data_IF_394806064103
#
_entry.id   IF_394806064103
#
_cell.length_a   1.000
_cell.length_b   1.000
_cell.length_c   1.000
_cell.angle_alpha   90.00
_cell.angle_beta   90.00
_cell.angle_gamma   90.00
#
_symmetry.space_group_name_H-M   'P 1'
#
loop_
_entity.id
_entity.type
_entity.pdbx_description
1 polymer ?
#
# COMPACT_ATOMS: atom_id res chain seq x y z
N UNK A 1 -8.19 11.03 -1.18
CA UNK A 1 -6.99 10.32 -1.92
C UNK A 1 -5.60 10.64 -1.60
N UNK A 2 -4.68 9.69 -1.03
CA UNK A 2 -3.19 9.63 -0.94
C UNK A 2 -2.46 8.40 -2.37
N UNK A 3 -1.54 9.40 -2.36
CA UNK A 3 -0.46 8.53 -3.24
C UNK A 3 0.71 8.73 -2.86
N UNK A 4 1.83 7.74 -2.88
CA UNK A 4 3.31 7.98 -2.12
C UNK A 4 4.31 6.98 -3.17
N UNK A 5 4.89 7.90 -3.96
CA UNK A 5 5.41 7.03 -4.55
C UNK A 5 7.42 6.84 -3.73
N UNK A 6 7.96 5.82 -4.03
CA UNK A 6 9.51 5.49 -2.90
C UNK A 6 10.18 4.75 -4.04
N UNK A 7 11.56 5.17 -4.16
CA UNK A 7 12.06 4.82 -4.46
C UNK A 7 13.53 4.17 -4.04
N UNK A 8 14.14 2.88 -3.74
CA UNK A 8 14.82 2.27 -2.95
C UNK A 8 16.13 1.73 -3.49
N UNK A 9 17.42 1.92 -3.69
CA UNK A 9 18.90 1.88 -4.12
C UNK A 9 19.40 0.63 -2.90
N UNK A 10 19.36 -0.78 -2.89
CA UNK A 10 19.99 -0.98 -1.87
C UNK A 10 21.72 -0.54 -2.37
N UNK A 11 22.87 -1.02 -1.15
CA UNK A 11 24.50 -0.35 -1.82
C UNK A 11 24.99 -2.15 -1.61
N UNK A 12 24.83 -2.98 -1.32
CA UNK A 12 25.36 -4.24 -1.23
C UNK A 12 24.97 -5.35 -2.63
N UNK A 13 25.66 -5.70 -2.60
CA UNK A 13 25.23 -6.42 -3.72
C UNK A 13 25.34 -7.88 -3.53
N UNK A 14 24.24 -8.42 -3.89
CA UNK A 14 23.91 -9.94 -2.72
C UNK A 14 24.98 -10.51 -3.63
N UNK A 15 25.67 -11.44 -3.08
CA UNK A 15 26.65 -12.19 -3.36
C UNK A 15 25.97 -13.61 -4.23
N UNK A 16 24.64 -13.73 -4.03
CA UNK A 16 24.22 -15.06 -4.52
C UNK A 16 23.34 -14.55 -5.79
N UNK A 17 23.08 -12.92 -5.77
CA UNK A 17 22.26 -12.54 -7.07
C UNK A 17 22.88 -11.98 -7.89
N UNK A 18 24.19 -11.28 -7.92
CA UNK A 18 25.26 -11.07 -8.66
C UNK A 18 24.36 -9.53 -9.32
N UNK A 19 23.84 -8.98 -8.56
CA UNK A 19 22.79 -7.88 -9.00
C UNK A 19 22.36 -6.82 -8.20
N UNK A 20 22.69 -5.80 -8.25
CA UNK A 20 22.28 -4.46 -6.99
C UNK A 20 21.01 -4.51 -7.23
N UNK A 21 20.21 -4.85 -6.23
CA UNK A 21 18.61 -4.26 -5.87
C UNK A 21 17.70 -3.20 -5.70
N UNK A 22 17.47 -2.31 -6.73
CA UNK A 22 16.65 -1.53 -7.04
C UNK A 22 15.10 -1.59 -6.72
N UNK A 23 14.67 -1.07 -5.96
CA UNK A 23 13.11 -1.34 -6.08
C UNK A 23 12.24 -0.43 -6.06
N UNK A 24 11.03 0.01 -7.03
CA UNK A 24 10.41 1.05 -7.04
C UNK A 24 8.77 0.72 -6.19
N UNK A 25 8.71 1.18 -5.57
CA UNK A 25 7.25 1.07 -4.97
C UNK A 25 6.23 2.20 -5.41
N UNK A 26 4.95 1.93 -5.61
CA UNK A 26 4.08 3.04 -5.42
C UNK A 26 2.85 2.53 -4.54
N UNK A 27 2.42 3.11 -3.68
CA UNK A 27 1.65 3.05 -3.26
C UNK A 27 0.28 4.26 -3.32
N UNK A 28 -1.07 3.85 -3.72
CA UNK A 28 -2.34 4.07 -3.96
C UNK A 28 -3.25 3.92 -2.47
N UNK A 29 -3.64 5.06 -2.17
CA UNK A 29 -4.64 4.67 -0.96
C UNK A 29 -5.54 5.38 -1.05
N UNK A 30 -7.07 5.15 -1.30
CA UNK A 30 -8.19 5.77 -1.21
C UNK A 30 -9.11 5.59 0.34
N UNK A 31 -9.43 6.47 0.80
CA UNK A 31 -10.46 6.01 2.09
C UNK A 31 -11.73 7.08 1.73
N UNK A 32 -12.81 6.16 1.75
CA UNK A 32 -14.30 6.82 1.96
C UNK A 32 -14.86 6.66 2.82
N UNK A 33 -15.89 7.78 3.44
CA UNK A 33 -16.22 7.62 4.61
C UNK A 33 -17.49 8.04 4.44
N UNK A 34 -19.14 7.21 4.93
CA UNK A 34 -19.60 7.39 3.88
C UNK A 34 -20.80 7.98 5.43
N UNK A 35 -20.61 9.37 5.92
CA UNK A 35 -21.66 9.65 6.96
C UNK A 35 -22.74 10.17 6.31
N UNK A 36 -23.54 9.96 5.31
CA UNK A 36 -24.95 9.58 5.41
C UNK A 36 -25.47 7.82 5.76
N UNK A 37 -24.61 6.93 5.82
CA UNK A 37 -24.80 5.83 6.31
C UNK A 37 -24.33 5.77 7.49
N UNK A 38 -24.54 6.81 8.43
CA UNK A 38 -24.05 6.85 9.55
C UNK A 38 -25.73 6.60 10.48
N UNK A 39 -25.68 5.30 11.20
CA UNK A 39 -26.55 5.13 12.04
C UNK A 39 -26.16 4.57 13.69
N UNK A 40 -27.15 5.40 14.72
CA UNK A 40 -26.41 5.45 15.83
C UNK A 40 -24.94 5.87 16.40
N UNK A 41 -24.80 6.95 15.29
CA UNK A 41 -23.51 7.44 15.75
C UNK A 41 -22.04 6.50 14.97
N UNK A 42 -22.70 5.37 14.43
CA UNK A 42 -21.44 4.59 14.00
C UNK A 42 -21.60 5.28 12.43
N UNK A 43 -19.74 5.47 11.75
CA UNK A 43 -20.04 6.13 10.88
C UNK A 43 -18.98 4.52 9.99
N UNK A 44 -19.15 4.36 9.16
CA UNK A 44 -18.59 3.41 8.32
C UNK A 44 -17.29 4.22 7.29
N UNK A 45 -16.61 3.76 7.07
CA UNK A 45 -15.11 4.26 6.45
C UNK A 45 -14.67 2.61 5.89
N UNK A 46 -14.69 2.81 4.62
CA UNK A 46 -13.91 2.28 3.69
C UNK A 46 -12.30 2.53 3.34
N UNK A 47 -11.86 1.95 3.44
CA UNK A 47 -10.21 1.93 2.82
C UNK A 47 -9.65 1.12 2.15
N UNK A 48 -9.15 1.39 1.00
CA UNK A 48 -8.71 0.61 -0.31
C UNK A 48 -7.02 1.02 -0.26
N UNK A 49 -5.84 -0.08 -0.34
CA UNK A 49 -4.84 0.37 -0.69
C UNK A 49 -4.07 -0.68 -1.74
N UNK A 50 -3.83 -0.03 -2.85
CA UNK A 50 -3.25 -0.62 -3.76
C UNK A 50 -1.55 -0.69 -3.80
N UNK A 51 -0.82 -1.45 -3.75
CA UNK A 51 0.95 -1.65 -3.48
C UNK A 51 0.98 -2.10 -4.46
N UNK A 52 2.45 -1.49 -5.17
CA UNK A 52 2.80 -2.00 -6.18
C UNK A 52 4.46 -2.04 -5.93
N UNK A 53 5.21 -3.03 -5.91
CA UNK A 53 6.55 -2.86 -5.79
C UNK A 53 7.08 -3.90 -6.91
N UNK A 54 8.01 -3.05 -8.22
CA UNK A 54 8.65 -3.80 -8.76
C UNK A 54 10.41 -3.46 -8.29
N UNK A 55 10.67 -4.78 -8.22
CA UNK A 55 12.55 -4.76 -8.07
C UNK A 55 13.37 -5.13 -9.43
N UNK A 56 14.49 -4.78 -9.42
CA UNK A 56 15.27 -5.22 -10.31
C UNK A 56 15.65 -6.53 -9.87
N UNK A 57 14.93 -7.44 -8.83
CA UNK A 57 15.10 -8.56 -9.01
C UNK A 57 13.68 -9.51 -8.96
N UNK A 58 13.27 -9.08 -9.89
CA UNK A 58 11.18 -9.44 -10.37
C UNK A 58 10.91 -10.62 -9.91
N UNK A 59 11.81 -11.63 -9.82
CA UNK A 59 11.65 -13.01 -10.10
C UNK A 59 11.21 -13.46 -8.68
N UNK A 60 11.83 -12.48 -7.41
CA UNK A 60 11.80 -13.04 -6.32
C UNK A 60 11.08 -11.62 -5.32
N UNK A 61 11.24 -10.53 -5.98
CA UNK A 61 10.80 -9.85 -4.96
C UNK A 61 9.88 -8.62 -5.40
N UNK A 62 9.28 -8.63 -6.40
CA UNK A 62 8.21 -8.07 -7.26
C UNK A 62 6.89 -8.67 -7.19
N UNK A 63 6.42 -7.18 -6.19
CA UNK A 63 4.81 -8.17 -5.78
C UNK A 63 3.52 -6.72 -6.24
N UNK A 64 2.49 -7.31 -5.80
CA UNK A 64 1.47 -6.65 -6.18
C UNK A 64 0.93 -7.04 -4.95
N UNK A 65 0.18 -5.79 -4.41
CA UNK A 65 -0.68 -6.03 -2.61
C UNK A 65 -2.42 -5.38 -2.96
N UNK A 66 -3.18 -5.99 -3.07
CA UNK A 66 -4.25 -4.85 -2.93
C UNK A 66 -4.92 -5.11 -1.27
N UNK A 67 -5.35 -4.44 -0.71
CA UNK A 67 -6.22 -4.37 0.51
C UNK A 67 -6.88 -3.43 0.93
N UNK A 68 -8.04 -4.59 1.05
CA UNK A 68 -9.59 -3.58 1.25
C UNK A 68 -9.42 -3.79 3.00
N UNK A 69 -10.35 -2.40 3.57
CA UNK A 69 -10.34 -2.36 5.45
C UNK A 69 -11.54 -1.54 5.20
N UNK A 70 -12.72 -2.35 6.04
CA UNK A 70 -13.89 -1.61 6.43
C UNK A 70 -13.84 -1.21 7.82
N UNK A 71 -13.92 -0.43 8.31
CA UNK A 71 -13.76 0.52 9.91
C UNK A 71 -15.35 1.12 10.06
N UNK A 72 -15.68 0.65 11.47
CA UNK A 72 -16.69 1.99 12.45
C UNK A 72 -16.17 2.54 13.04
N UNK A 73 -16.56 3.68 12.54
CA UNK A 73 -15.99 5.02 13.34
C UNK A 73 -17.25 5.78 14.44
N UNK A 74 -17.07 5.02 15.89
CA UNK A 74 -18.19 6.37 16.75
C UNK A 74 -17.87 7.51 17.58
N UNK A 75 -18.18 8.36 17.03
CA UNK A 75 -18.34 9.72 17.74
C UNK A 75 -18.55 9.77 19.18
N UNK A 76 -18.32 9.65 20.30
CA UNK A 76 -18.55 9.93 21.58
C UNK A 76 -18.60 11.34 22.09
#
# INVERSE_FOLDING_TARGET
>A
MFTAFRQRQYQADNPLLEQRRRDEEQTYTLTLRAQRFSTLGLTPALSLRHQRVDSSVDWLYSYQRNTASLKLERRF
#
